data_IF_589533485549
#
_entry.id   IF_589533485549
#
_cell.length_a   1.000
_cell.length_b   1.000
_cell.length_c   1.000
_cell.angle_alpha   90.00
_cell.angle_beta   90.00
_cell.angle_gamma   90.00
#
_symmetry.space_group_name_H-M   'P 1'
#
loop_
_entity.id
_entity.type
_entity.pdbx_description
1 polymer ?
#
# COMPACT_ATOMS: atom_id res chain seq x y z
N UNK A 1 -10.11 0.23 3.78
CA UNK A 1 -8.58 0.99 3.53
C UNK A 1 -8.18 -0.26 4.86
N UNK A 2 -8.08 -1.85 4.10
CA UNK A 2 -7.69 -2.21 5.41
C UNK A 2 -6.57 -3.56 4.43
N UNK A 3 -7.05 -3.70 3.14
CA UNK A 3 -6.12 -5.01 2.28
C UNK A 3 -4.69 -5.00 2.46
N UNK A 4 -4.21 -4.08 2.17
CA UNK A 4 -2.40 -3.63 2.43
C UNK A 4 -1.74 -3.62 3.66
N UNK A 5 -2.59 -2.96 5.03
CA UNK A 5 -2.23 -3.22 6.15
C UNK A 5 -1.98 -4.74 6.64
N UNK A 6 -3.16 -5.19 6.61
CA UNK A 6 -3.14 -6.64 7.01
C UNK A 6 -1.88 -7.16 6.17
N UNK A 7 -1.66 -7.11 4.94
CA UNK A 7 -1.17 -8.21 3.86
C UNK A 7 0.42 -7.35 4.43
N UNK A 8 0.88 -6.14 4.75
CA UNK A 8 2.04 -6.16 5.52
C UNK A 8 2.09 -6.50 6.68
N UNK A 9 1.31 -6.28 7.61
CA UNK A 9 1.45 -6.97 9.00
C UNK A 9 1.42 -8.82 9.37
N UNK A 10 0.93 -9.18 7.95
CA UNK A 10 1.20 -10.71 8.04
C UNK A 10 2.41 -11.19 7.42
N UNK A 11 2.97 -10.45 6.34
CA UNK A 11 4.49 -10.43 6.12
C UNK A 11 5.81 -10.03 7.19
N UNK A 12 5.85 -8.60 7.43
CA UNK A 12 6.14 -8.72 9.08
C UNK A 12 6.27 -9.67 9.78
N UNK A 13 5.11 -10.68 10.47
CA UNK A 13 4.72 -11.64 10.89
C UNK A 13 5.63 -13.01 10.41
N UNK A 14 5.76 -13.10 9.39
CA UNK A 14 6.93 -14.02 8.67
C UNK A 14 8.11 -13.70 8.80
N UNK A 15 8.68 -12.62 9.30
CA UNK A 15 9.94 -12.29 8.80
C UNK A 15 10.95 -11.02 8.03
N UNK A 16 9.47 -10.91 6.82
CA UNK A 16 9.68 -9.88 6.04
C UNK A 16 10.25 -8.80 6.34
N UNK A 17 11.23 -7.93 6.19
CA UNK A 17 11.77 -6.57 6.54
C UNK A 17 11.31 -5.27 5.49
N UNK A 18 10.35 -4.47 5.73
CA UNK A 18 10.20 -3.11 5.16
C UNK A 18 11.15 -2.58 5.40
N UNK A 19 11.27 -1.42 4.31
CA UNK A 19 11.81 -0.36 4.03
C UNK A 19 10.86 1.37 4.58
N UNK A 20 9.59 0.74 4.73
CA UNK A 20 8.95 1.65 4.60
C UNK A 20 7.11 1.14 4.66
N UNK A 21 6.21 1.86 5.45
CA UNK A 21 4.63 1.36 5.84
C UNK A 21 3.81 1.64 4.56
N UNK A 22 2.97 1.07 4.55
CA UNK A 22 2.00 0.83 2.54
C UNK A 22 1.80 2.48 3.07
N UNK A 23 1.94 3.41 1.46
CA UNK A 23 1.76 4.47 1.48
C UNK A 23 1.14 4.88 0.33
N UNK A 24 0.29 5.75 -0.14
CA UNK A 24 0.00 6.42 -1.61
C UNK A 24 1.25 6.67 -2.53
N UNK A 25 1.25 6.04 -3.13
CA UNK A 25 2.79 6.28 -4.36
C UNK A 25 2.21 7.13 -5.38
N UNK A 26 1.08 7.12 -5.93
CA UNK A 26 0.30 7.64 -7.12
C UNK A 26 -1.38 7.31 -6.64
N UNK A 27 -1.83 9.10 -7.58
CA UNK A 27 -3.17 9.19 -7.44
C UNK A 27 -3.48 8.76 -9.16
N UNK A 28 -4.21 8.13 -9.28
CA UNK A 28 -4.82 7.70 -10.48
C UNK A 28 -6.37 8.47 -10.57
N UNK A 29 -7.39 8.50 -11.62
CA UNK A 29 -8.22 9.33 -11.95
C UNK A 29 -9.55 8.71 -10.53
N UNK A 30 -9.64 7.51 -10.38
CA UNK A 30 -10.43 6.69 -9.87
C UNK A 30 -9.84 6.02 -8.53
N UNK A 31 -8.98 6.03 -8.97
CA UNK A 31 -7.91 4.84 -7.86
C UNK A 31 -6.85 5.19 -7.01
N UNK A 32 -6.65 4.87 -6.06
CA UNK A 32 -5.04 5.57 -4.79
C UNK A 32 -4.36 4.16 -5.31
N UNK A 33 -2.92 4.38 -6.08
CA UNK A 33 -1.78 3.11 -5.98
C UNK A 33 -1.42 3.44 -4.41
N UNK A 34 -1.20 2.42 -3.90
CA UNK A 34 -0.44 2.03 -2.58
C UNK A 34 0.61 1.39 -2.87
N UNK A 35 1.73 1.53 -2.52
CA UNK A 35 3.15 0.91 -2.03
C UNK A 35 3.99 0.46 -0.56
N UNK A 36 4.57 -0.50 -0.54
CA UNK A 36 5.78 -0.41 0.71
C UNK A 36 6.46 -1.86 0.23
N UNK A 37 7.62 -0.84 0.11
CA UNK A 37 8.92 -1.49 -0.24
C UNK A 37 9.80 -2.60 0.67
N UNK A 38 10.00 -3.91 0.37
CA UNK A 38 11.24 -4.48 1.20
C UNK A 38 12.59 -5.17 0.29
N UNK A 39 12.69 -5.83 0.51
CA UNK A 39 13.84 -6.47 0.28
C UNK A 39 13.96 -8.07 0.46
N UNK A 40 14.00 -9.12 -0.48
CA UNK A 40 13.73 -10.58 -0.30
C UNK A 40 15.34 -10.76 0.40
N UNK A 41 15.53 -12.71 0.55
CA UNK A 41 16.63 -12.99 1.32
C UNK A 41 18.06 -12.60 0.23
N UNK A 42 17.66 -12.56 -0.66
CA UNK A 42 18.65 -12.19 -1.69
C UNK A 42 19.24 -10.55 -1.98
N UNK A 43 18.64 -10.02 -1.33
CA UNK A 43 18.44 -8.50 -1.47
C UNK A 43 17.93 -7.52 -2.70
N UNK A 44 16.87 -8.67 -3.38
CA UNK A 44 16.31 -8.15 -3.98
C UNK A 44 15.24 -7.45 -3.67
N UNK A 45 15.01 -5.71 -4.48
CA UNK A 45 13.67 -4.94 -3.93
C UNK A 45 12.64 -5.73 -4.75
N UNK A 46 11.87 -5.76 -3.70
CA UNK A 46 9.94 -5.84 -3.89
C UNK A 46 9.57 -4.94 -3.51
N UNK A 47 8.12 -5.23 -4.23
CA UNK A 47 7.09 -3.93 -3.44
C UNK A 47 5.51 -4.77 -3.22
N UNK A 48 5.35 -4.56 -1.58
CA UNK A 48 3.36 -4.82 -2.10
C UNK A 48 2.76 -3.90 -2.55
N UNK A 49 1.77 -4.26 -3.20
CA UNK A 49 1.03 -3.21 -4.27
C UNK A 49 -0.59 -3.43 -4.04
N UNK A 50 -1.06 -2.46 -3.61
CA UNK A 50 -3.00 -2.16 -3.83
C UNK A 50 -3.66 -1.03 -4.72
N UNK A 51 -4.31 -1.32 -5.30
CA UNK A 51 -4.87 -0.53 -5.78
C UNK A 51 -6.36 -0.20 -4.89
N UNK A 52 -6.60 0.88 -4.58
CA UNK A 52 -7.52 0.96 -4.07
C UNK A 52 -8.62 2.41 -4.25
N UNK A 53 -9.81 1.96 -4.60
CA UNK A 53 -10.90 3.10 -4.91
C UNK A 53 -10.90 4.52 -4.40
N UNK A 54 -10.65 5.34 -5.01
CA UNK A 54 -11.06 6.66 -4.17
C UNK A 54 -12.58 7.13 -4.06
N UNK A 55 -13.05 6.83 -2.94
CA UNK A 55 -14.63 7.15 -2.63
C UNK A 55 -14.44 8.84 -3.03
N UNK A 56 -15.23 9.08 -3.50
CA UNK A 56 -15.48 10.34 -4.08
C UNK A 56 -16.36 11.26 -3.05
N UNK A 57 -15.64 11.75 -2.30
CA UNK A 57 -16.31 12.86 -1.45
C UNK A 57 -17.40 13.64 -2.16
N UNK A 58 -18.59 13.36 -1.96
CA UNK A 58 -18.97 14.59 -2.83
C UNK A 58 -19.30 15.77 -2.10
N UNK A 59 -18.80 17.32 -2.63
CA UNK A 59 -18.55 18.08 -1.78
C UNK A 59 -19.74 18.57 -1.55
N UNK A 60 -20.58 18.66 -0.38
CA UNK A 60 -21.58 18.84 0.58
C UNK A 60 -21.34 20.75 0.06
N UNK A 61 -21.47 21.54 -1.14
CA UNK A 61 -21.96 22.71 -1.83
C UNK A 61 -23.45 23.02 -0.36
N UNK A 62 -22.54 24.15 0.71
CA UNK A 62 -23.06 25.05 1.29
C UNK A 62 -23.22 26.44 0.50
#
# INVERSE_FOLDING_TARGET
>A
MADIEAAHSDLIAQGVSFVDEPQVTAELDDHTLWMAFFQDLDDHPLALMAEVHRERKESAAQ
#
